data_IF_226715372697
#
_entry.id   IF_226715372697
#
_cell.length_a   1.000
_cell.length_b   1.000
_cell.length_c   1.000
_cell.angle_alpha   90.00
_cell.angle_beta   90.00
_cell.angle_gamma   90.00
#
_symmetry.space_group_name_H-M   'P 1'
#
loop_
_entity.id
_entity.type
_entity.pdbx_description
1 polymer ?
#
# COMPACT_ATOMS: atom_id res chain seq x y z
N UNK A 1 -23.99 11.85 3.80
CA UNK A 1 -23.61 10.90 3.22
C UNK A 1 -21.67 11.12 2.74
N UNK A 2 -20.96 10.56 2.73
CA UNK A 2 -19.46 10.32 2.02
C UNK A 2 -19.42 9.65 0.75
N UNK A 3 -19.15 10.07 0.08
CA UNK A 3 -19.33 9.04 -1.09
C UNK A 3 -18.12 7.86 -0.95
N UNK A 4 -18.56 6.56 -1.22
CA UNK A 4 -17.94 5.60 -1.32
C UNK A 4 -16.87 5.57 -2.32
N UNK A 5 -15.61 5.68 -1.35
CA UNK A 5 -14.49 5.74 -2.57
C UNK A 5 -13.77 4.65 -3.10
N UNK A 6 -13.56 4.67 -4.55
CA UNK A 6 -13.51 3.77 -5.16
C UNK A 6 -12.02 2.45 -4.33
N UNK A 7 -12.20 1.28 -4.66
CA UNK A 7 -11.09 0.69 -4.63
C UNK A 7 -9.67 0.86 -5.53
N UNK A 8 -9.60 1.56 -6.18
CA UNK A 8 -8.28 2.01 -6.76
C UNK A 8 -7.81 3.53 -6.31
N UNK A 9 -8.97 4.15 -5.87
CA UNK A 9 -8.21 5.51 -5.36
C UNK A 9 -7.91 5.61 -3.55
N UNK A 10 -8.53 3.83 -3.09
CA UNK A 10 -7.75 3.82 -1.80
C UNK A 10 -6.95 3.29 -1.64
N UNK A 11 -6.62 2.78 -2.97
CA UNK A 11 -5.00 2.41 -3.25
C UNK A 11 -4.10 2.94 -3.28
N UNK A 12 -4.30 3.94 -4.22
CA UNK A 12 -3.13 5.11 -4.60
C UNK A 12 -3.20 5.61 -3.54
N UNK A 13 -4.05 6.19 -2.56
CA UNK A 13 -3.98 6.91 -0.68
C UNK A 13 -3.00 6.28 -0.24
N UNK A 14 -3.17 5.16 0.35
CA UNK A 14 -2.26 3.93 0.90
C UNK A 14 -1.14 3.86 0.14
N UNK A 15 -0.72 3.92 -0.66
CA UNK A 15 0.55 4.12 -1.76
C UNK A 15 0.99 5.41 -1.51
N UNK A 16 0.58 6.41 -1.88
CA UNK A 16 1.07 7.58 -1.28
C UNK A 16 1.06 7.83 0.25
N UNK A 17 0.91 7.33 1.02
CA UNK A 17 0.72 7.86 2.80
C UNK A 17 1.93 6.59 3.01
N UNK A 18 1.92 5.45 2.25
CA UNK A 18 3.49 5.12 2.64
C UNK A 18 4.80 5.59 1.96
N UNK A 19 4.73 5.88 1.32
CA UNK A 19 5.87 7.13 0.41
C UNK A 19 6.24 8.45 1.51
N UNK A 20 5.02 8.73 1.73
CA UNK A 20 5.05 9.94 2.83
C UNK A 20 5.69 9.60 4.10
N UNK A 21 5.56 8.16 5.02
CA UNK A 21 5.89 7.72 5.82
C UNK A 21 7.59 6.92 5.26
N UNK A 22 7.72 6.68 4.84
CA UNK A 22 9.10 6.47 4.19
C UNK A 22 10.05 7.80 4.00
N UNK A 23 9.62 8.78 3.68
CA UNK A 23 10.35 10.27 3.30
C UNK A 23 10.37 10.90 4.82
N UNK A 24 9.55 10.51 5.63
CA UNK A 24 9.43 11.18 7.33
C UNK A 24 10.91 10.02 7.95
N UNK A 25 10.55 8.78 7.76
CA UNK A 25 11.65 8.19 8.79
C UNK A 25 12.93 8.49 7.88
N UNK A 26 13.39 8.62 6.82
CA UNK A 26 14.96 9.31 6.19
C UNK A 26 15.21 10.66 6.63
N UNK A 27 14.05 11.17 6.71
CA UNK A 27 14.55 12.70 7.47
C UNK A 27 14.64 12.53 8.81
N UNK A 28 13.91 11.60 9.70
CA UNK A 28 14.34 11.13 11.09
C UNK A 28 15.54 10.52 11.32
N UNK A 29 16.58 9.35 10.30
CA UNK A 29 17.59 9.24 10.25
C UNK A 29 18.46 10.02 9.88
N UNK A 30 18.21 11.05 8.99
CA UNK A 30 19.00 12.08 8.69
C UNK A 30 19.82 12.94 9.81
N UNK A 31 18.54 13.01 10.80
CA UNK A 31 18.61 13.90 12.20
C UNK A 31 19.58 13.16 13.12
N UNK A 32 19.05 12.00 13.24
CA UNK A 32 19.84 11.42 14.03
C UNK A 32 21.34 10.96 13.79
N UNK A 33 21.45 11.20 12.39
CA UNK A 33 22.97 10.86 11.73
C UNK A 33 23.56 12.02 12.40
N UNK A 34 23.14 13.29 12.48
CA UNK A 34 23.66 14.95 12.47
C UNK A 34 23.53 15.03 14.18
N UNK A 35 22.71 14.55 14.88
CA UNK A 35 23.03 14.65 16.27
C UNK A 35 23.45 13.59 17.18
N UNK A 36 24.21 12.74 16.92
CA UNK A 36 24.70 11.87 17.43
C UNK A 36 25.85 12.02 18.02
N UNK A 37 26.46 12.99 17.56
CA UNK A 37 27.62 13.14 18.15
C UNK A 37 27.80 14.70 18.99
N UNK A 38 26.34 15.15 18.88
CA UNK A 38 26.33 16.74 19.57
C UNK A 38 26.05 16.28 21.28
N UNK A 39 26.76 17.09 21.74
CA UNK A 39 27.02 16.89 23.54
C UNK A 39 25.68 17.22 23.76
N UNK A 40 24.53 18.19 23.34
CA UNK A 40 23.84 18.64 23.53
C UNK A 40 22.71 17.79 23.79
N UNK A 41 22.42 16.74 22.79
CA UNK A 41 21.55 15.39 22.61
C UNK A 41 21.61 14.72 23.52
N UNK A 42 20.35 14.28 23.82
CA UNK A 42 19.54 13.99 25.08
C UNK A 42 19.80 12.29 25.00
N UNK A 43 20.53 11.26 25.80
CA UNK A 43 20.73 10.35 26.07
C UNK A 43 19.68 9.56 25.41
N UNK A 44 18.78 9.99 25.60
CA UNK A 44 17.41 9.07 24.66
C UNK A 44 16.93 9.11 24.02
N UNK A 45 17.23 10.17 23.20
CA UNK A 45 17.02 10.74 21.86
C UNK A 45 17.26 9.41 20.90
N UNK A 46 18.48 8.57 20.88
CA UNK A 46 18.79 7.75 19.66
C UNK A 46 18.12 6.88 19.73
N UNK A 47 17.63 6.34 20.85
CA UNK A 47 16.80 4.75 20.90
C UNK A 47 15.70 5.26 21.02
N UNK A 48 14.78 6.33 20.95
CA UNK A 48 13.62 6.77 20.71
C UNK A 48 13.07 6.84 19.09
N UNK A 49 14.50 7.35 18.36
CA UNK A 49 14.36 7.92 17.09
C UNK A 49 14.65 6.65 16.47
N UNK A 50 15.34 5.61 16.86
CA UNK A 50 15.47 4.32 15.93
C UNK A 50 14.54 3.30 16.23
N UNK A 51 13.98 3.44 17.59
CA UNK A 51 12.59 2.66 17.28
C UNK A 51 10.98 3.50 16.88
N UNK A 52 10.88 4.51 16.57
CA UNK A 52 10.16 5.14 15.82
C UNK A 52 10.45 4.99 14.35
N UNK A 53 12.05 4.98 13.81
CA UNK A 53 12.14 4.83 12.65
C UNK A 53 11.80 3.06 12.03
N UNK A 54 12.04 2.21 12.99
CA UNK A 54 11.72 0.99 12.75
C UNK A 54 9.69 0.69 13.08
N UNK A 55 9.25 1.13 13.51
CA UNK A 55 7.96 1.44 13.26
C UNK A 55 7.17 1.96 12.00
N UNK A 56 8.13 3.36 11.99
CA UNK A 56 7.19 4.01 10.71
C UNK A 56 7.88 2.94 9.42
N UNK A 57 9.33 2.54 9.28
CA UNK A 57 9.26 1.66 8.07
C UNK A 57 8.48 0.23 7.99
N UNK A 58 8.17 -0.30 9.60
CA UNK A 58 7.14 -1.55 9.31
C UNK A 58 5.67 -0.82 9.21
N UNK A 59 5.46 0.24 9.17
CA UNK A 59 3.69 0.80 8.76
C UNK A 59 3.55 1.41 7.38
N UNK A 60 4.91 1.98 6.60
CA UNK A 60 4.88 1.91 5.40
C UNK A 60 4.98 0.93 4.23
N UNK A 61 6.10 -0.32 5.01
CA UNK A 61 5.56 -1.71 4.20
C UNK A 61 4.66 -2.11 4.08
N UNK A 62 3.05 -1.74 5.38
CA UNK A 62 2.40 -2.69 5.70
C UNK A 62 1.08 -1.91 4.93
N UNK A 63 1.61 -0.48 4.39
CA UNK A 63 0.48 0.49 3.89
C UNK A 63 0.87 0.39 2.33
N UNK A 64 2.03 -0.24 1.87
CA UNK A 64 2.80 -0.89 0.46
C UNK A 64 1.96 -1.48 0.08
N UNK A 65 2.17 -2.95 0.97
CA UNK A 65 1.31 -3.96 0.69
C UNK A 65 -0.03 -4.26 0.76
N UNK A 66 -0.98 -3.48 1.12
CA UNK A 66 -2.15 -3.41 1.75
C UNK A 66 -2.37 -2.58 0.03
N UNK A 67 -2.09 -1.52 -0.52
CA UNK A 67 -2.42 -1.01 -1.43
C UNK A 67 -2.02 -2.10 -2.84
N UNK A 68 -1.02 -2.83 -3.00
CA UNK A 68 -0.48 -3.64 -4.22
C UNK A 68 -1.89 -4.98 -3.98
N UNK A 69 -2.32 -5.65 -2.55
CA UNK A 69 -3.67 -5.98 -2.18
C UNK A 69 -4.70 -5.38 -2.99
N UNK A 70 -5.31 -3.81 -2.58
CA UNK A 70 -6.21 -3.23 -3.57
C UNK A 70 -6.14 -3.47 -4.80
N UNK A 71 -5.25 -3.18 -5.04
CA UNK A 71 -4.64 -2.95 -6.52
C UNK A 71 -5.11 -4.26 -7.65
N UNK A 72 -4.39 -5.26 -7.10
CA UNK A 72 -4.61 -6.79 -7.47
C UNK A 72 -6.50 -7.01 -7.62
N UNK A 73 -7.25 -6.74 -6.67
CA UNK A 73 -8.45 -7.20 -6.04
C UNK A 73 -9.07 -6.14 -7.76
N UNK A 74 -8.43 -4.92 -7.32
CA UNK A 74 -9.52 -4.01 -8.33
C UNK A 74 -9.38 -4.53 -10.26
N UNK A 75 -8.21 -4.50 -9.91
CA UNK A 75 -7.86 -5.40 -11.71
C UNK A 75 -8.62 -6.72 -11.91
N UNK A 76 -8.95 -7.63 -10.88
CA UNK A 76 -9.76 -8.55 -11.17
C UNK A 76 -11.10 -8.52 -11.14
N UNK A 77 -11.81 -7.25 -10.46
CA UNK A 77 -13.04 -7.28 -10.50
C UNK A 77 -13.58 -6.45 -12.04
N UNK A 78 -12.40 -5.90 -12.62
CA UNK A 78 -12.57 -5.39 -13.90
C UNK A 78 -12.51 -6.33 -15.42
N UNK A 79 -11.81 -7.40 -14.81
CA UNK A 79 -11.85 -8.73 -15.54
C UNK A 79 -13.35 -9.09 -16.13
N UNK A 80 -13.90 -8.92 -17.36
CA UNK A 80 -14.99 -9.56 -17.86
C UNK A 80 -15.01 -11.24 -17.53
N UNK A 81 -16.05 -12.02 -17.29
CA UNK A 81 -15.93 -13.38 -17.29
C UNK A 81 -16.61 -13.71 -18.57
N UNK A 82 -15.27 -14.00 -19.39
CA UNK A 82 -15.53 -14.42 -20.89
C UNK A 82 -17.05 -15.69 -20.37
N UNK A 83 -17.84 -15.26 -21.33
CA UNK A 83 -18.72 -16.39 -21.31
C UNK A 83 -18.36 -17.16 -22.10
N UNK A 84 -18.71 -18.42 -21.64
CA UNK A 84 -19.18 -20.34 -21.81
C UNK A 84 -19.11 -19.83 -23.77
N UNK A 85 -18.25 -20.65 -24.24
CA UNK A 85 -18.70 -20.85 -25.56
C UNK A 85 -20.25 -21.61 -25.53
N UNK A 86 -20.93 -20.29 -26.57
CA UNK A 86 -22.59 -20.81 -26.65
C UNK A 86 -22.53 -22.29 -27.39
N UNK A 87 -22.91 -23.47 -26.62
CA UNK A 87 -23.07 -24.78 -27.25
C UNK A 87 -23.65 -25.28 -28.58
N UNK A 88 -23.29 -25.50 -29.82
CA UNK A 88 -24.05 -25.48 -30.95
C UNK A 88 -25.53 -26.05 -30.95
N UNK A 89 -26.68 -25.56 -31.06
CA UNK A 89 -27.69 -25.72 -31.01
C UNK A 89 -27.63 -26.86 -32.15
N UNK A 90 -27.64 -28.02 -31.28
CA UNK A 90 -28.38 -29.59 -32.66
C UNK A 90 -29.49 -29.39 -33.15
N UNK A 91 -29.37 -29.20 -34.29
CA UNK A 91 -30.40 -28.81 -35.48
C UNK A 91 -31.14 -30.16 -35.35
N UNK A 92 -32.26 -30.42 -34.79
CA UNK A 92 -33.23 -31.51 -34.89
C UNK A 92 -33.85 -31.68 -36.01
N UNK A 93 -33.01 -32.33 -36.77
CA UNK A 93 -33.77 -33.11 -38.13
C UNK A 93 -34.93 -34.24 -37.54
N UNK A 94 -36.16 -34.19 -37.97
CA UNK A 94 -37.06 -35.06 -38.32
C UNK A 94 -37.09 -35.70 -39.45
N UNK A 95 -37.17 -36.83 -39.46
CA UNK A 95 -38.02 -37.60 -39.91
C UNK A 95 -38.18 -38.55 -39.74
#
# INVERSE_FOLDING_TARGET
MPARRSVAESAALLRADAEAVEHAAARLRALVERLKDDPATPPWFTAAAEAHIAAATTAATDLASAAAHLRSLSHSAERPAVPPPRAPVGRRAGD
#
